data_IF_330704477553
#
_entry.id   IF_330704477553
#
_cell.length_a   1.000
_cell.length_b   1.000
_cell.length_c   1.000
_cell.angle_alpha   90.00
_cell.angle_beta   90.00
_cell.angle_gamma   90.00
#
_symmetry.space_group_name_H-M   'P 1'
#
loop_
_entity.id
_entity.type
_entity.pdbx_description
1 polymer ?
#
# COMPACT_ATOMS: atom_id res chain seq x y z
N UNK A 1 34.67 -28.13 -58.93
CA UNK A 1 34.83 -28.89 -58.35
C UNK A 1 35.77 -28.36 -57.29
N UNK A 2 35.53 -28.32 -56.20
CA UNK A 2 33.68 -28.48 -55.54
C UNK A 2 33.88 -27.75 -54.25
N UNK A 3 33.23 -26.46 -53.84
CA UNK A 3 32.82 -25.78 -52.69
C UNK A 3 32.32 -26.60 -51.62
N UNK A 4 32.61 -26.37 -50.62
CA UNK A 4 32.47 -27.19 -48.82
C UNK A 4 31.89 -26.24 -48.45
N UNK A 5 30.23 -27.03 -48.24
CA UNK A 5 29.24 -26.17 -47.16
C UNK A 5 29.60 -26.60 -45.70
N UNK A 6 30.22 -25.33 -45.01
CA UNK A 6 30.28 -25.00 -44.19
C UNK A 6 28.43 -25.33 -43.57
N UNK A 7 28.31 -26.34 -42.51
CA UNK A 7 27.08 -26.43 -42.03
C UNK A 7 27.09 -25.30 -40.89
N UNK A 8 25.81 -24.45 -41.00
CA UNK A 8 25.66 -23.72 -39.41
C UNK A 8 25.59 -24.88 -38.32
N UNK A 9 26.03 -24.34 -37.08
CA UNK A 9 26.32 -24.47 -35.90
C UNK A 9 24.59 -24.94 -34.93
N UNK A 10 24.38 -26.31 -34.62
CA UNK A 10 23.35 -26.21 -34.47
C UNK A 10 22.47 -25.65 -32.91
N UNK A 11 23.56 -25.25 -31.87
CA UNK A 11 23.74 -24.15 -30.93
C UNK A 11 22.57 -23.29 -30.57
N UNK A 12 22.59 -22.20 -31.98
CA UNK A 12 21.61 -20.98 -31.92
C UNK A 12 19.97 -21.39 -30.88
N UNK A 13 20.27 -21.52 -29.98
CA UNK A 13 18.44 -22.33 -29.58
C UNK A 13 18.37 -20.41 -29.80
N UNK A 14 16.69 -20.59 -30.18
CA UNK A 14 16.24 -19.85 -30.67
C UNK A 14 15.54 -19.02 -29.41
N UNK A 15 16.01 -17.90 -29.54
CA UNK A 15 15.46 -16.88 -28.20
C UNK A 15 14.02 -17.09 -27.97
N UNK A 16 12.98 -17.47 -26.92
CA UNK A 16 11.72 -17.50 -27.29
C UNK A 16 11.13 -16.41 -27.88
N UNK A 17 10.16 -16.49 -28.76
CA UNK A 17 9.65 -15.11 -29.35
C UNK A 17 9.19 -14.71 -28.07
N UNK A 18 9.35 -13.36 -27.93
CA UNK A 18 8.82 -12.49 -26.89
C UNK A 18 7.32 -11.93 -27.61
N UNK A 19 6.55 -12.75 -26.34
CA UNK A 19 5.32 -12.62 -26.96
C UNK A 19 4.59 -11.32 -25.80
N UNK A 20 4.55 -10.28 -26.21
CA UNK A 20 3.96 -9.06 -25.46
C UNK A 20 2.91 -9.48 -25.16
N UNK A 21 2.17 -9.09 -23.79
CA UNK A 21 1.10 -9.09 -23.67
C UNK A 21 0.59 -8.32 -23.10
N UNK A 22 -0.86 -8.26 -22.87
CA UNK A 22 -2.05 -6.67 -22.55
C UNK A 22 -1.80 -7.03 -20.96
N UNK A 23 -1.66 -6.01 -19.76
CA UNK A 23 -1.53 -5.95 -18.63
C UNK A 23 -2.01 -5.23 -18.10
N UNK A 24 -2.76 -5.82 -17.35
CA UNK A 24 -3.40 -4.47 -16.06
C UNK A 24 -2.75 -4.22 -15.09
N UNK A 25 -2.40 -3.07 -14.57
CA UNK A 25 -1.51 -3.38 -13.24
C UNK A 25 -3.13 -2.22 -12.30
N UNK A 26 -4.00 -2.33 -11.61
CA UNK A 26 -4.62 -1.95 -10.46
C UNK A 26 -3.80 -0.88 -9.09
N UNK A 27 -3.42 -0.04 -9.19
CA UNK A 27 -3.46 1.09 -8.84
C UNK A 27 -2.08 1.90 -9.04
N UNK A 28 -1.94 2.80 -8.97
CA UNK A 28 -1.22 3.92 -9.35
C UNK A 28 0.01 4.36 -8.41
N UNK A 29 0.00 3.70 -7.13
CA UNK A 29 0.81 4.15 -6.03
C UNK A 29 2.18 3.59 -6.41
N UNK A 30 3.50 3.80 -5.71
CA UNK A 30 4.60 3.39 -6.00
C UNK A 30 4.94 1.51 -6.63
N UNK A 31 3.91 0.57 -5.89
CA UNK A 31 4.17 -0.56 -6.19
C UNK A 31 3.19 -0.55 -7.76
N UNK A 32 2.71 0.04 -8.02
CA UNK A 32 2.25 -0.19 -9.21
C UNK A 32 2.86 0.24 -10.43
N UNK A 33 3.57 1.65 -10.09
CA UNK A 33 4.50 2.56 -10.98
C UNK A 33 5.90 1.57 -11.17
N UNK A 34 5.93 0.77 -10.71
CA UNK A 34 7.27 0.31 -10.69
C UNK A 34 7.02 -1.47 -11.68
N UNK A 35 5.59 -1.56 -11.08
CA UNK A 35 5.35 -2.53 -12.28
C UNK A 35 5.03 -2.26 -13.35
N UNK A 36 4.42 -1.71 -13.59
CA UNK A 36 4.13 -0.71 -14.58
C UNK A 36 5.53 -0.35 -15.75
N UNK A 37 6.76 -0.03 -14.93
CA UNK A 37 7.67 0.36 -15.33
C UNK A 37 8.47 -0.40 -16.17
N UNK A 38 8.44 -1.66 -15.30
CA UNK A 38 8.90 -2.81 -15.48
C UNK A 38 8.92 -3.97 -16.36
N UNK A 39 7.25 -3.92 -16.81
CA UNK A 39 6.54 -4.37 -17.88
C UNK A 39 6.59 -3.77 -19.10
N UNK A 40 6.93 -2.73 -19.37
CA UNK A 40 6.92 -1.50 -19.80
C UNK A 40 8.77 -2.03 -20.95
N UNK A 41 9.35 -1.77 -19.92
CA UNK A 41 10.51 -2.14 -20.09
C UNK A 41 10.75 -3.33 -20.94
N UNK A 42 9.90 -4.96 -20.32
CA UNK A 42 9.90 -5.85 -21.04
C UNK A 42 9.09 -6.39 -22.27
N UNK A 43 8.81 -5.23 -22.96
CA UNK A 43 7.78 -5.07 -23.92
C UNK A 43 6.52 -5.44 -23.71
N UNK A 44 5.67 -5.42 -22.81
CA UNK A 44 4.36 -5.38 -23.15
C UNK A 44 3.65 -4.25 -23.17
N UNK A 45 2.52 -4.35 -23.31
CA UNK A 45 1.32 -3.29 -23.49
C UNK A 45 0.42 -2.98 -22.09
N UNK A 46 1.17 -1.59 -21.69
CA UNK A 46 0.49 -1.79 -20.07
C UNK A 46 -1.01 -1.00 -19.90
N UNK A 47 -1.93 -1.26 -18.77
CA UNK A 47 -3.01 -0.09 -18.86
C UNK A 47 -3.00 -0.27 -17.48
N UNK A 48 -2.43 1.11 -16.60
CA UNK A 48 -2.82 1.29 -14.87
C UNK A 48 -4.30 1.93 -14.59
N UNK A 49 -4.78 1.05 -13.89
CA UNK A 49 -5.94 1.80 -13.69
C UNK A 49 -5.80 2.72 -12.40
N UNK A 50 -5.93 3.85 -11.92
CA UNK A 50 -6.03 4.55 -10.94
C UNK A 50 -6.92 5.35 -10.23
N UNK A 51 -7.61 5.06 -9.25
CA UNK A 51 -8.92 5.59 -8.53
C UNK A 51 -8.84 7.52 -8.35
N UNK A 52 -7.48 7.91 -8.00
CA UNK A 52 -7.60 8.94 -7.50
C UNK A 52 -7.33 9.81 -8.84
N UNK A 53 -7.04 11.33 -8.36
CA UNK A 53 -6.78 12.47 -9.37
C UNK A 53 -5.49 12.37 -9.95
N UNK A 54 -4.75 12.00 -9.33
CA UNK A 54 -3.37 11.94 -9.88
C UNK A 54 -2.85 10.89 -8.91
N UNK A 55 -1.08 9.93 -9.69
CA UNK A 55 -0.56 9.04 -8.90
C UNK A 55 -0.18 8.88 -7.86
N UNK A 56 0.82 8.30 -7.01
CA UNK A 56 1.30 8.90 -5.97
C UNK A 56 0.92 7.66 -4.72
N UNK A 57 -0.75 6.94 -4.98
CA UNK A 57 -0.92 5.98 -4.09
C UNK A 57 -1.18 7.19 -2.35
N UNK A 58 -0.62 6.44 -1.25
CA UNK A 58 -0.34 6.59 -0.13
C UNK A 58 0.11 8.11 -0.06
N UNK A 59 1.28 8.32 -0.89
CA UNK A 59 1.90 9.41 -0.96
C UNK A 59 0.80 10.52 -1.33
N UNK A 60 -0.24 10.86 -2.28
CA UNK A 60 -1.09 11.42 -2.31
C UNK A 60 -2.06 12.19 -1.42
N UNK A 61 -1.75 13.22 -0.57
CA UNK A 61 -2.65 13.71 0.25
C UNK A 61 -3.74 14.17 0.12
N UNK A 62 -4.72 13.86 0.84
CA UNK A 62 -6.22 14.60 0.83
C UNK A 62 -6.61 15.29 1.93
N UNK A 63 -6.67 16.74 2.48
CA UNK A 63 -6.92 17.18 3.33
C UNK A 63 -8.17 16.84 3.77
N UNK A 64 -9.27 16.33 3.11
CA UNK A 64 -10.67 16.21 3.35
C UNK A 64 -10.65 15.23 4.00
N UNK A 65 -11.43 14.66 4.49
CA UNK A 65 -12.41 13.01 5.10
C UNK A 65 -13.53 13.16 5.07
N UNK A 66 -14.39 14.17 4.00
CA UNK A 66 -15.76 14.13 3.84
C UNK A 66 -16.41 13.62 3.06
N UNK A 67 -15.71 12.32 2.07
CA UNK A 67 -16.78 11.90 1.01
C UNK A 67 -16.10 10.86 0.35
N UNK A 68 -16.33 9.56 0.96
CA UNK A 68 -15.67 7.81 0.42
C UNK A 68 -14.94 7.23 0.99
N UNK A 69 -14.20 6.25 0.36
CA UNK A 69 -12.95 5.72 0.75
C UNK A 69 -12.00 6.30 0.41
N UNK A 70 -11.56 6.99 1.53
CA UNK A 70 -10.28 8.01 1.33
C UNK A 70 -9.10 6.78 0.96
N UNK A 71 -8.50 6.98 0.17
CA UNK A 71 -7.27 5.76 -1.03
C UNK A 71 -6.36 6.08 0.32
N UNK A 72 -5.27 7.32 0.62
CA UNK A 72 -4.00 7.96 1.32
C UNK A 72 -4.69 8.15 3.32
N UNK A 73 -4.27 7.15 3.88
CA UNK A 73 -3.40 7.50 5.23
C UNK A 73 -2.49 8.65 5.15
N UNK A 74 -2.31 9.05 4.90
CA UNK A 74 -1.40 10.31 5.00
C UNK A 74 -2.15 11.77 5.72
N UNK A 75 -0.89 12.00 7.01
CA UNK A 75 -1.22 13.39 7.34
C UNK A 75 -0.61 14.38 7.02
N UNK A 76 -1.13 15.72 7.16
CA UNK A 76 -0.37 17.12 7.24
C UNK A 76 1.86 17.14 7.52
N UNK A 77 1.67 16.46 8.74
CA UNK A 77 2.78 16.31 9.02
C UNK A 77 3.85 14.92 9.18
N UNK A 78 3.16 14.45 8.10
CA UNK A 78 3.95 13.05 8.02
C UNK A 78 5.47 13.43 7.12
N UNK A 79 6.28 12.77 7.81
CA UNK A 79 7.59 12.24 6.93
C UNK A 79 8.12 11.30 6.98
N UNK A 80 9.11 10.88 6.16
CA UNK A 80 9.43 9.78 6.50
C UNK A 80 10.45 9.41 7.34
N UNK A 81 10.59 7.96 7.88
CA UNK A 81 10.86 7.93 8.86
C UNK A 81 12.58 6.90 8.35
N UNK A 82 12.54 6.51 7.06
CA UNK A 82 13.65 5.83 6.36
C UNK A 82 14.08 7.31 5.93
N UNK A 83 15.73 7.52 5.44
CA UNK A 83 16.30 8.15 5.14
C UNK A 83 16.12 8.35 3.39
N UNK A 84 16.03 9.21 2.98
CA UNK A 84 15.09 9.33 1.53
C UNK A 84 15.95 8.49 0.25
N UNK A 85 17.67 8.47 0.34
CA UNK A 85 18.61 7.49 -0.34
C UNK A 85 17.80 6.11 -0.39
N UNK A 86 17.05 5.22 1.20
CA UNK A 86 16.35 4.23 0.83
C UNK A 86 15.45 4.05 0.39
N UNK A 87 14.14 5.67 0.09
CA UNK A 87 13.08 5.64 -0.55
C UNK A 87 13.53 5.51 -2.40
N UNK A 88 14.43 5.51 -2.71
CA UNK A 88 14.81 4.91 -4.63
C UNK A 88 14.81 4.31 -4.92
N UNK A 89 14.39 3.99 -6.19
CA UNK A 89 14.27 2.97 -7.26
C UNK A 89 15.79 2.75 -7.83
N UNK A 90 16.06 1.38 -8.30
CA UNK A 90 17.41 1.54 -8.49
C UNK A 90 18.01 1.93 -9.94
N UNK A 91 17.05 2.67 -10.44
CA UNK A 91 17.63 2.95 -11.81
C UNK A 91 17.16 4.62 -11.59
N UNK A 92 16.54 5.17 -10.44
CA UNK A 92 16.31 6.56 -10.24
C UNK A 92 16.34 6.77 -8.86
N UNK A 93 16.93 7.61 -8.67
CA UNK A 93 17.66 7.99 -7.49
C UNK A 93 17.03 9.39 -6.83
N UNK A 94 16.30 9.00 -5.32
CA UNK A 94 15.44 10.21 -4.70
C UNK A 94 16.66 11.31 -4.07
N UNK A 95 16.89 11.56 -5.25
CA UNK A 95 17.85 12.93 -4.74
C UNK A 95 16.97 14.07 -4.35
N UNK A 96 17.40 15.14 -3.34
CA UNK A 96 17.01 16.52 -3.43
C UNK A 96 17.05 17.31 -5.13
N UNK A 97 16.19 18.08 -4.77
CA UNK A 97 15.87 18.69 -6.42
C UNK A 97 15.38 20.20 -6.08
N UNK A 98 15.91 21.25 -6.67
CA UNK A 98 15.76 22.41 -6.27
C UNK A 98 14.04 23.19 -6.52
N UNK A 99 13.88 23.97 -6.02
CA UNK A 99 12.03 24.27 -6.33
C UNK A 99 11.50 24.66 -5.16
N UNK A 100 10.41 26.10 -5.13
CA UNK A 100 10.11 26.38 -4.13
C UNK A 100 9.03 25.65 -2.91
N UNK A 101 9.13 24.23 -3.79
CA UNK A 101 8.22 23.19 -3.16
C UNK A 101 8.51 21.93 -2.88
N UNK A 102 10.05 22.13 -2.74
CA UNK A 102 10.51 20.73 -2.78
C UNK A 102 11.08 21.25 -0.98
N UNK A 103 11.41 19.66 -0.62
CA UNK A 103 11.71 19.29 0.56
C UNK A 103 13.35 18.48 0.43
N UNK A 104 14.18 19.58 1.04
CA UNK A 104 15.93 19.21 0.68
C UNK A 104 16.00 17.92 1.45
N UNK A 105 15.43 17.79 2.85
CA UNK A 105 15.55 17.44 3.84
C UNK A 105 15.99 16.08 3.96
N UNK A 106 17.14 15.40 4.09
CA UNK A 106 17.00 13.68 4.43
C UNK A 106 16.20 12.71 4.41
N UNK A 107 15.04 13.51 5.28
CA UNK A 107 13.37 12.70 6.31
C UNK A 107 12.93 13.63 5.42
N UNK A 108 11.78 13.50 4.16
CA UNK A 108 11.36 14.44 3.97
C UNK A 108 10.11 14.66 4.44
N UNK A 109 8.95 15.34 4.06
CA UNK A 109 7.79 15.12 4.42
C UNK A 109 7.06 14.11 3.20
N UNK A 110 5.89 13.84 2.96
CA UNK A 110 5.35 13.19 2.44
C UNK A 110 5.17 13.41 1.05
N UNK A 111 5.20 14.82 0.71
CA UNK A 111 4.33 15.71 -0.54
C UNK A 111 5.79 15.39 -0.99
N UNK A 112 6.96 15.24 -0.93
CA UNK A 112 8.01 15.26 -1.73
C UNK A 112 8.00 13.84 -1.95
N UNK A 113 7.69 13.00 -1.31
CA UNK A 113 7.35 11.21 -2.26
C UNK A 113 6.57 11.17 -3.42
N UNK A 114 5.53 12.02 -2.98
CA UNK A 114 4.45 12.06 -3.88
C UNK A 114 5.41 13.15 -5.35
N UNK A 115 5.88 13.81 -5.08
CA UNK A 115 6.59 14.80 -6.26
C UNK A 115 8.22 13.93 -6.83
N UNK A 116 8.56 12.73 -5.84
CA UNK A 116 9.40 12.17 -6.51
C UNK A 116 8.61 10.75 -7.46
N UNK A 117 7.41 10.70 -7.11
CA UNK A 117 6.83 9.39 -8.19
C UNK A 117 6.33 9.97 -9.71
N UNK A 118 5.57 11.36 -9.10
CA UNK A 118 5.91 12.36 -10.50
C UNK A 118 6.98 12.57 -11.52
N UNK A 119 8.24 12.65 -10.69
CA UNK A 119 9.28 12.86 -11.56
C UNK A 119 9.68 11.59 -12.54
N UNK A 120 9.64 10.61 -11.64
CA UNK A 120 9.56 9.04 -12.17
C UNK A 120 8.61 8.60 -12.93
N UNK A 121 7.19 9.08 -13.20
CA UNK A 121 6.56 9.04 -14.20
C UNK A 121 7.00 9.70 -15.38
N UNK A 122 7.42 10.84 -15.00
CA UNK A 122 7.89 11.87 -16.14
C UNK A 122 9.04 11.87 -16.81
N UNK A 123 10.17 11.30 -15.77
CA UNK A 123 11.23 10.47 -16.28
C UNK A 123 11.40 9.52 -17.40
N UNK A 124 10.03 8.19 -17.36
CA UNK A 124 9.85 7.32 -17.71
C UNK A 124 8.76 7.27 -18.88
N UNK A 125 7.97 7.97 -18.92
CA UNK A 125 6.60 8.49 -19.61
C UNK A 125 5.65 7.41 -19.22
N UNK A 126 5.21 7.57 -18.10
CA UNK A 126 4.42 6.22 -17.82
C UNK A 126 3.10 6.56 -17.66
N UNK A 127 2.73 8.32 -17.44
CA UNK A 127 1.39 8.73 -17.76
C UNK A 127 0.55 8.37 -18.95
N UNK A 128 1.69 7.81 -19.88
CA UNK A 128 0.65 7.43 -21.35
C UNK A 128 -0.03 6.16 -21.01
N UNK A 129 -0.09 4.94 -20.04
CA UNK A 129 -0.50 4.23 -19.38
C UNK A 129 -1.21 4.18 -18.40
N UNK A 130 -0.90 5.20 -17.87
CA UNK A 130 -2.24 5.79 -16.67
C UNK A 130 -3.45 6.33 -17.05
N UNK A 131 -4.44 5.72 -16.17
CA UNK A 131 -5.84 6.27 -16.22
C UNK A 131 -5.99 6.59 -15.09
N UNK A 132 -6.62 7.42 -14.78
CA UNK A 132 -6.32 8.20 -13.07
C UNK A 132 -8.11 8.85 -13.34
N UNK A 133 -8.43 8.53 -11.86
CA UNK A 133 -10.15 8.37 -11.78
C UNK A 133 -10.99 7.11 -12.00
N UNK A 134 -9.96 6.15 -12.70
CA UNK A 134 -10.95 4.86 -12.99
C UNK A 134 -10.32 4.21 -11.61
N UNK A 135 -11.70 3.45 -11.12
CA UNK A 135 -11.58 2.63 -10.25
C UNK A 135 -11.63 1.27 -10.42
N UNK A 136 -11.58 0.85 -10.10
CA UNK A 136 -11.66 -0.97 -10.86
C UNK A 136 -12.71 -1.36 -9.68
N UNK A 137 -13.77 -1.98 -9.85
CA UNK A 137 -14.89 -2.92 -9.77
C UNK A 137 -14.96 -4.42 -9.64
N UNK A 138 -14.45 -4.81 -10.69
CA UNK A 138 -14.32 -6.37 -10.68
C UNK A 138 -12.69 -6.91 -11.85
N UNK A 139 -12.40 -7.64 -10.88
CA UNK A 139 -11.42 -8.76 -11.90
C UNK A 139 -11.79 -10.20 -11.87
N UNK A 140 -12.44 -10.76 -13.04
CA UNK A 140 -12.73 -12.07 -12.74
C UNK A 140 -12.03 -13.01 -14.31
N UNK A 141 -11.45 -14.01 -13.95
CA UNK A 141 -11.28 -14.99 -15.27
C UNK A 141 -12.46 -15.08 -16.38
N UNK A 142 -12.15 -14.55 -17.82
CA UNK A 142 -12.52 -15.01 -19.12
C UNK A 142 -13.55 -16.02 -19.03
N UNK A 143 -12.40 -17.56 -18.59
CA UNK A 143 -13.16 -18.82 -18.93
C UNK A 143 -12.51 -19.09 -17.76
N UNK A 144 -13.38 -20.46 -17.16
CA UNK A 144 -12.72 -21.72 -16.24
C UNK A 144 -11.83 -22.40 -16.94
N UNK A 145 -11.53 -22.69 -18.43
CA UNK A 145 -10.15 -23.16 -18.84
C UNK A 145 -8.89 -22.84 -18.62
N UNK A 146 -7.72 -23.55 -18.60
CA UNK A 146 -6.49 -23.50 -18.23
C UNK A 146 -5.58 -23.02 -19.55
N UNK A 147 -6.03 -23.26 -20.41
CA UNK A 147 -5.00 -23.57 -21.48
C UNK A 147 -4.33 -21.94 -22.16
N UNK A 148 -5.68 -20.96 -21.95
CA UNK A 148 -4.99 -19.34 -21.51
C UNK A 148 -5.77 -19.08 -21.09
N UNK A 149 -5.45 -18.48 -19.57
CA UNK A 149 -6.25 -17.83 -18.75
C UNK A 149 -6.05 -15.93 -19.10
N UNK A 150 -6.98 -15.67 -19.31
CA UNK A 150 -7.56 -14.16 -19.59
C UNK A 150 -8.09 -13.69 -18.37
N UNK A 151 -8.23 -12.14 -18.15
CA UNK A 151 -9.07 -11.71 -17.06
C UNK A 151 -10.58 -10.40 -18.03
N UNK A 152 -11.16 -10.26 -16.88
CA UNK A 152 -12.34 -9.29 -17.57
C UNK A 152 -12.29 -8.42 -16.40
N UNK A 153 -11.09 -7.34 -16.85
CA UNK A 153 -11.27 -6.04 -15.50
C UNK A 153 -12.66 -5.03 -16.00
N UNK A 154 -13.38 -5.00 -14.75
CA UNK A 154 -14.52 -3.62 -15.01
C UNK A 154 -13.88 -2.90 -14.01
N UNK A 155 -14.13 -1.48 -14.98
CA UNK A 155 -13.60 -0.50 -13.77
C UNK A 155 -14.85 0.82 -14.14
N UNK A 156 -14.95 1.97 -13.26
CA UNK A 156 -16.20 2.92 -13.29
C UNK A 156 -15.16 4.26 -13.45
N UNK A 157 -15.15 4.97 -14.38
CA UNK A 157 -14.31 6.82 -13.75
C UNK A 157 -15.49 7.05 -12.77
N UNK A 158 -14.70 8.10 -12.06
CA UNK A 158 -15.47 8.89 -10.74
C UNK A 158 -15.24 10.39 -11.34
N UNK A 159 -15.26 10.27 -12.24
CA UNK A 159 -15.06 11.81 -12.70
C UNK A 159 -15.27 12.03 -14.29
N UNK A 160 -16.50 12.55 -14.71
CA UNK A 160 -16.62 12.34 -16.04
C UNK A 160 -17.45 11.91 -16.88
N UNK A 161 -18.54 11.97 -17.65
CA UNK A 161 -19.40 10.91 -18.23
C UNK A 161 -20.33 10.36 -17.59
N UNK A 162 -21.39 9.45 -18.86
CA UNK A 162 -21.90 8.27 -17.95
C UNK A 162 -21.57 7.47 -17.70
N UNK A 163 -21.77 6.70 -16.68
CA UNK A 163 -20.77 5.58 -16.04
C UNK A 163 -20.65 4.46 -16.96
N UNK A 164 -19.79 4.65 -17.62
CA UNK A 164 -19.02 3.66 -18.91
C UNK A 164 -18.45 2.23 -17.80
N UNK A 165 -18.92 1.59 -17.49
CA UNK A 165 -18.68 0.35 -17.32
C UNK A 165 -17.89 -0.14 -17.83
N UNK A 166 -16.63 0.03 -17.98
CA UNK A 166 -15.42 -0.10 -19.40
C UNK A 166 -15.25 -1.81 -19.06
N UNK A 167 -15.42 -3.02 -19.62
CA UNK A 167 -14.78 -4.17 -19.72
C UNK A 167 -14.14 -4.37 -20.71
N UNK A 168 -12.54 -4.56 -20.23
CA UNK A 168 -11.49 -4.65 -21.03
C UNK A 168 -10.87 -5.70 -20.82
N UNK A 169 -10.70 -6.88 -21.71
CA UNK A 169 -9.68 -8.09 -21.35
C UNK A 169 -8.50 -8.07 -21.58
N UNK A 170 -7.42 -8.29 -20.36
CA UNK A 170 -6.18 -8.52 -20.26
C UNK A 170 -5.88 -9.83 -20.17
N UNK A 171 -4.29 -9.96 -20.72
CA UNK A 171 -4.04 -11.48 -20.44
C UNK A 171 -3.36 -11.70 -18.95
N UNK A 172 -2.61 -10.35 -18.35
CA UNK A 172 -2.55 -10.69 -17.09
C UNK A 172 -3.14 -9.12 -16.38
N UNK A 173 -3.16 -9.51 -14.83
CA UNK A 173 -3.58 -8.56 -13.50
C UNK A 173 -2.68 -8.58 -12.53
N UNK A 174 -1.69 -7.24 -12.84
CA UNK A 174 -0.82 -7.32 -11.24
C UNK A 174 -1.73 -6.18 -10.57
N UNK A 175 -1.82 -6.63 -9.02
CA UNK A 175 -2.68 -6.25 -7.96
C UNK A 175 -1.41 -5.07 -7.37
N UNK A 176 -1.82 -4.24 -7.18
CA UNK A 176 -1.21 -3.03 -6.60
C UNK A 176 -1.82 -2.03 -5.86
N UNK A 177 -2.76 -2.33 -5.10
CA UNK A 177 -3.53 -1.51 -4.08
C UNK A 177 -2.95 -1.13 -3.12
N UNK A 178 -2.12 -1.11 -2.46
CA UNK A 178 -1.74 -0.88 -1.39
C UNK A 178 -2.31 -1.38 -0.30
N UNK A 179 -1.76 -1.50 1.48
CA UNK A 179 -2.17 -2.28 2.62
C UNK A 179 -2.07 -1.60 3.74
N UNK A 180 -2.57 -0.22 3.59
CA UNK A 180 -2.39 0.56 4.32
C UNK A 180 -4.05 1.61 4.41
N UNK A 181 -4.82 1.27 3.79
CA UNK A 181 -6.18 1.91 3.34
C UNK A 181 -7.44 1.62 3.92
N UNK A 182 -7.44 -0.16 4.74
CA UNK A 182 -8.33 -0.04 5.50
C UNK A 182 -8.08 -0.58 6.53
N UNK A 183 -8.84 0.41 7.51
CA UNK A 183 -8.35 0.45 9.11
C UNK A 183 -9.01 -0.68 9.63
N UNK A 184 -8.60 -1.55 10.70
CA UNK A 184 -8.68 -2.14 11.89
C UNK A 184 -9.07 -2.09 12.70
N UNK A 185 -10.22 -1.89 13.33
CA UNK A 185 -10.44 -1.62 14.72
C UNK A 185 -10.58 -2.86 15.59
N UNK A 186 -10.16 -2.05 16.60
CA UNK A 186 -9.50 -3.35 18.32
C UNK A 186 -10.80 -4.39 18.39
N UNK A 187 -10.85 -5.49 18.17
CA UNK A 187 -11.59 -6.47 18.69
C UNK A 187 -11.76 -6.87 20.20
N UNK A 188 -10.89 -6.79 21.10
CA UNK A 188 -10.35 -6.59 22.09
C UNK A 188 -10.46 -5.80 23.15
N UNK A 189 -10.95 -4.42 22.38
CA UNK A 189 -11.37 -3.27 23.47
C UNK A 189 -12.96 -3.26 23.48
N UNK A 190 -13.20 -3.70 24.80
CA UNK A 190 -15.00 -3.54 25.34
C UNK A 190 -15.46 -2.25 25.35
N UNK A 191 -16.54 -1.98 25.11
CA UNK A 191 -17.65 -0.61 24.95
C UNK A 191 -17.29 0.26 23.85
N UNK A 192 -15.93 -0.22 22.53
CA UNK A 192 -16.11 0.49 21.49
C UNK A 192 -17.66 1.43 20.82
N UNK A 193 -18.82 0.63 20.94
CA UNK A 193 -19.79 0.79 19.74
C UNK A 193 -20.58 1.52 20.86
N UNK A 194 -19.76 1.44 22.25
CA UNK A 194 -20.44 2.43 23.53
C UNK A 194 -20.09 4.01 23.66
N UNK A 195 -19.07 3.80 23.08
CA UNK A 195 -18.32 5.89 23.29
C UNK A 195 -19.17 6.65 22.86
N UNK A 196 -19.45 7.66 23.29
CA UNK A 196 -20.28 8.59 22.97
C UNK A 196 -19.48 10.00 22.31
N UNK A 197 -18.03 10.21 22.86
CA UNK A 197 -17.29 10.87 22.35
C UNK A 197 -16.68 11.18 20.95
N UNK A 198 -16.03 11.58 21.00
CA UNK A 198 -15.14 11.33 19.46
C UNK A 198 -14.70 10.42 19.72
N UNK A 199 -14.40 9.43 17.96
CA UNK A 199 -13.22 8.10 18.13
C UNK A 199 -13.33 8.39 16.48
N UNK A 200 -11.84 7.99 15.88
CA UNK A 200 -11.75 7.92 14.67
C UNK A 200 -10.17 6.99 14.49
N UNK A 201 -10.29 6.39 13.58
CA UNK A 201 -8.73 5.51 13.22
C UNK A 201 -7.73 6.33 12.41
N UNK A 202 -6.27 5.98 12.78
CA UNK A 202 -5.28 6.99 12.08
C UNK A 202 -5.60 7.08 10.93
N UNK A 203 -6.32 6.25 9.86
CA UNK A 203 -6.60 6.58 8.44
C UNK A 203 -7.39 7.97 8.18
N UNK A 204 -8.27 8.61 9.50
CA UNK A 204 -8.74 9.92 9.28
C UNK A 204 -8.29 10.52 10.11
N UNK A 205 -6.86 10.53 10.64
CA UNK A 205 -6.06 11.73 11.11
C UNK A 205 -5.76 12.94 9.86
N UNK A 206 -5.72 13.94 9.65
CA UNK A 206 -5.35 14.77 9.13
C UNK A 206 -4.13 16.12 9.74
N UNK A 207 -4.46 16.74 10.71
CA UNK A 207 -3.72 17.34 11.51
C UNK A 207 -4.08 17.69 13.05
N UNK A 208 -3.01 18.26 13.58
CA UNK A 208 -3.40 18.39 15.27
C UNK A 208 -4.48 19.15 15.25
N UNK A 209 -5.12 20.27 14.43
CA UNK A 209 -5.73 21.48 15.65
C UNK A 209 -7.19 21.29 16.07
N UNK A 210 -7.80 20.16 15.36
CA UNK A 210 -9.12 19.71 16.04
C UNK A 210 -9.12 19.08 17.18
N UNK A 211 -8.21 18.85 17.79
CA UNK A 211 -7.96 18.20 19.23
C UNK A 211 -7.14 19.08 20.10
N UNK A 212 -7.45 20.60 19.79
CA UNK A 212 -6.58 21.52 20.79
C UNK A 212 -7.24 21.62 21.95
N UNK A 213 -6.16 21.34 23.71
CA UNK A 213 -6.87 21.22 24.66
C UNK A 213 -7.94 20.00 25.06
N UNK A 214 -7.74 18.80 24.47
CA UNK A 214 -8.29 17.90 24.61
C UNK A 214 -7.51 17.03 25.15
N UNK A 215 -8.01 16.07 26.31
CA UNK A 215 -7.65 14.47 26.14
C UNK A 215 -7.32 13.74 25.13
N UNK A 216 -6.56 12.95 24.88
CA UNK A 216 -6.74 12.19 24.07
C UNK A 216 -5.89 10.93 23.99
N UNK A 217 -6.67 9.63 23.81
CA UNK A 217 -6.19 8.62 24.09
C UNK A 217 -6.14 8.03 22.36
N UNK A 218 -4.61 7.74 22.36
CA UNK A 218 -4.06 6.49 21.44
C UNK A 218 -3.68 5.29 21.67
N UNK A 219 -4.79 4.82 20.65
CA UNK A 219 -4.64 3.29 21.10
C UNK A 219 -3.62 2.88 20.31
N UNK A 220 -2.59 2.31 20.99
CA UNK A 220 -1.37 1.51 20.00
C UNK A 220 -0.68 2.26 20.02
N UNK A 221 0.84 1.91 19.92
CA UNK A 221 2.06 2.67 19.91
C UNK A 221 3.31 2.47 19.10
N UNK A 222 2.53 1.62 17.60
CA UNK A 222 3.37 1.63 16.54
C UNK A 222 3.98 2.58 15.81
N UNK A 223 4.24 2.80 13.81
CA UNK A 223 4.28 3.99 13.73
C UNK A 223 3.29 5.33 13.88
N UNK A 224 2.47 4.60 13.63
CA UNK A 224 1.34 5.90 13.50
C UNK A 224 0.91 6.18 15.03
N UNK A 225 0.86 5.50 15.69
CA UNK A 225 0.46 5.74 17.10
C UNK A 225 1.91 6.89 17.72
N UNK A 226 3.24 6.59 17.60
CA UNK A 226 3.80 7.38 17.90
C UNK A 226 4.07 8.65 17.23
N UNK A 227 4.46 8.93 16.05
CA UNK A 227 4.06 9.83 15.08
C UNK A 227 3.10 11.13 15.47
N UNK A 228 1.21 10.25 15.71
CA UNK A 228 0.55 11.34 15.65
C UNK A 228 0.74 11.46 17.44
N UNK A 229 1.20 10.59 18.05
CA UNK A 229 1.08 11.26 20.11
C UNK A 229 2.37 13.08 19.83
N UNK A 230 3.08 12.74 18.68
CA UNK A 230 4.54 13.76 18.52
C UNK A 230 3.81 14.42 17.91
N UNK A 231 2.77 14.59 16.96
CA UNK A 231 2.18 15.83 16.48
C UNK A 231 0.83 16.44 17.33
N UNK A 232 0.29 15.97 18.51
CA UNK A 232 -0.90 16.02 19.20
C UNK A 232 0.06 17.08 20.07
N UNK A 233 1.00 16.50 20.98
CA UNK A 233 1.57 17.31 21.98
C UNK A 233 1.61 18.44 21.74
N UNK A 234 1.63 19.23 20.00
CA UNK A 234 1.50 20.36 20.18
C UNK A 234 0.42 21.48 20.53
N UNK A 235 -1.04 21.05 20.32
CA UNK A 235 -1.99 21.42 20.59
C UNK A 235 -2.76 20.46 21.90
N UNK A 236 -2.69 19.21 21.63
CA UNK A 236 -3.48 18.41 23.15
C UNK A 236 -3.17 19.18 24.65
N UNK A 237 -4.20 19.15 25.63
CA UNK A 237 -4.44 19.12 26.74
C UNK A 237 -3.19 17.94 26.86
N UNK A 238 -3.58 16.65 27.18
CA UNK A 238 -2.72 15.64 27.34
C UNK A 238 -3.00 14.09 26.27
N UNK A 239 -2.08 13.53 26.00
CA UNK A 239 -1.99 12.23 25.17
C UNK A 239 -1.82 10.95 25.90
N UNK A 240 -2.18 10.16 26.06
CA UNK A 240 -2.29 9.03 26.50
C UNK A 240 -1.52 8.15 25.99
N UNK A 241 -0.54 7.64 25.37
CA UNK A 241 -0.85 6.15 24.55
C UNK A 241 -1.02 5.14 25.18
N UNK A 242 -1.63 4.14 24.86
CA UNK A 242 -2.42 2.67 25.10
C UNK A 242 -1.17 1.86 24.60
N UNK A 243 -0.74 0.56 25.00
CA UNK A 243 0.51 -0.16 24.31
C UNK A 243 0.33 -1.31 25.12
N UNK A 244 0.28 -1.97 24.33
CA UNK A 244 0.80 -3.95 25.08
C UNK A 244 2.32 -3.44 25.58
N UNK A 245 2.81 -4.77 26.46
CA UNK A 245 3.84 -4.40 26.67
C UNK A 245 5.24 -4.40 25.81
N UNK A 246 4.70 -5.28 24.44
CA UNK A 246 5.70 -5.05 23.30
C UNK A 246 5.48 -4.02 22.58
N UNK A 247 4.71 -3.21 22.90
CA UNK A 247 4.33 -2.13 22.11
C UNK A 247 5.67 -1.01 23.13
N UNK A 248 5.42 -1.31 23.66
CA UNK A 248 6.30 -0.18 25.08
C UNK A 248 7.41 -0.65 24.63
N UNK A 249 8.18 -0.06 23.29
CA UNK A 249 9.48 -0.30 23.48
C UNK A 249 10.21 0.59 23.94
N UNK A 250 12.24 0.71 24.33
CA UNK A 250 12.85 1.79 25.04
C UNK A 250 12.32 2.68 24.33
N UNK A 251 12.75 3.03 22.73
CA UNK A 251 12.43 4.55 22.34
C UNK A 251 11.18 5.14 22.52
N UNK A 252 9.60 4.92 22.27
CA UNK A 252 8.43 4.97 23.45
C UNK A 252 8.87 5.57 24.54
N UNK A 253 9.18 4.45 25.26
CA UNK A 253 9.55 5.01 26.66
C UNK A 253 10.56 6.51 26.85
N UNK A 254 11.18 6.34 26.10
CA UNK A 254 12.48 7.55 25.58
C UNK A 254 11.68 9.04 25.46
N UNK A 255 10.63 8.74 24.47
CA UNK A 255 9.54 9.78 23.67
C UNK A 255 8.94 10.20 25.03
N UNK A 256 8.31 9.16 25.77
CA UNK A 256 7.35 9.97 27.00
C UNK A 256 7.79 10.64 27.84
N UNK A 257 9.35 10.19 28.18
CA UNK A 257 10.06 10.85 29.24
C UNK A 257 10.40 11.93 28.53
N UNK A 258 10.89 12.17 27.62
CA UNK A 258 10.88 13.87 26.96
C UNK A 258 10.03 15.03 26.88
N UNK A 259 8.67 14.33 27.10
CA UNK A 259 7.69 15.19 26.78
C UNK A 259 6.57 14.83 27.82
N UNK A 260 6.93 14.21 29.08
CA UNK A 260 6.16 14.25 30.01
C UNK A 260 5.19 15.12 30.27
N UNK A 261 5.48 16.33 29.98
CA UNK A 261 4.33 17.09 30.74
C UNK A 261 2.95 16.79 29.98
N UNK A 262 3.11 16.63 28.28
CA UNK A 262 1.68 15.91 27.66
C UNK A 262 1.69 14.39 27.61
N UNK A 263 2.43 13.76 27.32
CA UNK A 263 2.54 12.34 26.88
C UNK A 263 2.38 11.74 28.32
N UNK A 264 1.74 10.46 28.00
CA UNK A 264 1.77 9.44 29.03
C UNK A 264 1.26 8.30 28.57
N UNK A 265 2.04 7.07 28.95
CA UNK A 265 2.14 5.61 28.42
C UNK A 265 1.44 4.84 29.67
N UNK A 266 0.68 4.27 28.67
CA UNK A 266 -0.30 3.71 29.95
C UNK A 266 -0.94 1.65 29.18
N UNK A 267 -0.59 0.86 29.92
CA UNK A 267 -1.19 -0.42 29.84
C UNK A 267 -2.15 -0.27 28.20
N UNK A 268 -2.40 -1.95 28.12
CA UNK A 268 -2.98 -2.14 26.71
C UNK A 268 -4.73 -1.61 27.40
N UNK A 269 -5.29 -0.48 26.64
CA UNK A 269 -6.94 -0.23 26.90
C UNK A 269 -7.44 -1.47 27.09
N UNK A 270 -8.58 -1.42 27.55
CA UNK A 270 -9.56 -2.78 28.18
C UNK A 270 -10.72 -2.09 27.54
N UNK A 271 -11.03 -1.14 28.19
CA UNK A 271 -12.58 -0.67 27.54
C UNK A 271 -12.93 0.96 27.72
N UNK A 272 -13.70 0.98 26.58
CA UNK A 272 -14.19 2.34 26.43
C UNK A 272 -15.66 2.56 27.37
N UNK A 273 -15.73 3.89 27.99
CA UNK A 273 -17.32 3.64 29.18
C UNK A 273 -17.62 5.41 28.15
N UNK A 274 -18.98 4.85 28.54
CA UNK A 274 -19.94 5.87 28.05
C UNK A 274 -19.86 7.01 28.25
N UNK A 275 -19.66 7.26 29.53
CA UNK A 275 -19.07 8.67 30.23
C UNK A 275 -17.76 9.04 29.89
N UNK A 276 -17.15 8.55 29.15
CA UNK A 276 -15.87 9.31 28.76
C UNK A 276 -14.73 8.69 29.13
N UNK A 277 -14.86 7.59 30.26
CA UNK A 277 -13.77 7.04 30.47
C UNK A 277 -13.01 6.14 29.73
N UNK A 278 -12.00 6.10 29.67
CA UNK A 278 -10.81 4.83 29.00
C UNK A 278 -10.24 4.23 30.25
N UNK A 279 -10.61 2.38 30.37
CA UNK A 279 -9.77 1.96 31.87
C UNK A 279 -8.78 0.80 30.79
N UNK A 280 -7.81 0.87 31.37
CA UNK A 280 -6.50 0.21 30.96
C UNK A 280 -5.94 -1.01 31.82
N UNK A 281 -5.43 -1.89 31.14
CA UNK A 281 -4.89 -3.39 31.60
C UNK A 281 -4.62 -3.69 33.34
N UNK A 282 -4.12 -2.34 34.05
CA UNK A 282 -3.47 -1.82 35.07
C UNK A 282 -5.14 -1.90 36.07
N UNK A 283 -5.88 -1.84 35.74
CA UNK A 283 -7.00 -0.71 36.88
C UNK A 283 -7.09 0.46 36.81
N UNK A 284 -6.01 0.90 36.18
CA UNK A 284 -6.62 2.55 36.02
C UNK A 284 -7.06 3.16 35.02
N UNK A 285 -7.93 4.39 34.84
CA UNK A 285 -8.46 4.97 33.82
C UNK A 285 -7.91 6.50 33.94
N UNK A 286 -8.67 6.84 32.59
CA UNK A 286 -8.52 8.26 32.56
C UNK A 286 -9.96 8.73 31.58
N UNK A 287 -9.94 9.85 32.05
CA UNK A 287 -11.20 10.44 31.01
C UNK A 287 -10.69 11.46 29.85
N UNK A 288 -10.70 10.89 28.58
CA UNK A 288 -10.95 11.22 27.47
C UNK A 288 -11.73 11.89 26.68
N UNK A 289 -11.43 13.12 25.87
CA UNK A 289 -12.18 13.54 24.83
C UNK A 289 -12.54 12.79 23.74
N UNK A 290 -11.51 12.11 22.82
CA UNK A 290 -11.10 11.70 21.71
C UNK A 290 -10.47 10.24 22.40
N UNK A 291 -10.48 9.44 21.42
CA UNK A 291 -9.82 8.22 20.86
C UNK A 291 -9.19 7.94 19.48
N UNK A 292 -8.53 7.94 19.08
CA UNK A 292 -7.72 7.20 18.03
C UNK A 292 -6.91 6.16 17.90
N UNK A 293 -7.48 5.25 17.21
CA UNK A 293 -7.10 3.83 16.99
C UNK A 293 -6.05 4.00 16.04
N UNK A 294 -5.08 3.48 15.91
CA UNK A 294 -3.54 3.10 15.87
C UNK A 294 -3.35 1.92 15.90
N UNK A 295 -4.54 1.09 15.07
CA UNK A 295 -4.52 -0.45 15.68
C UNK A 295 -4.33 -1.32 13.90
N UNK A 296 -3.73 -0.12 12.99
CA UNK A 296 -2.89 -0.87 11.57
C UNK A 296 -4.19 -1.10 11.25
N UNK A 297 -4.13 -1.52 9.47
CA UNK A 297 -4.56 -1.87 8.43
C UNK A 297 -4.86 -3.45 8.20
N UNK A 298 -5.74 -3.96 7.75
CA UNK A 298 -6.20 -5.12 6.71
C UNK A 298 -6.35 -5.11 5.21
N UNK A 299 -5.98 -6.27 4.99
CA UNK A 299 -5.82 -6.33 3.03
C UNK A 299 -7.55 -6.49 2.72
N UNK A 300 -8.24 -6.34 1.64
CA UNK A 300 -9.16 -6.05 1.03
C UNK A 300 -9.18 -5.95 -0.53
N UNK A 301 -9.69 -6.94 -0.48
CA UNK A 301 -9.68 -6.88 -2.34
C UNK A 301 -11.24 -7.37 -2.98
N UNK A 302 -12.23 -6.43 -2.36
CA UNK A 302 -13.66 -7.18 -2.88
C UNK A 302 -13.68 -7.06 -4.71
N UNK A 303 -12.90 -6.38 -5.24
CA UNK A 303 -13.26 -6.60 -6.78
C UNK A 303 -12.18 -7.86 -6.95
N UNK A 304 -11.67 -8.32 -6.77
CA UNK A 304 -10.92 -9.42 -6.93
C UNK A 304 -11.43 -11.03 -6.71
N UNK A 305 -12.01 -11.64 -7.75
CA UNK A 305 -12.94 -13.04 -8.07
C UNK A 305 -11.74 -13.89 -8.50
N UNK A 306 -11.13 -14.60 -7.76
CA UNK A 306 -10.69 -15.71 -8.06
C UNK A 306 -11.00 -17.02 -7.85
N UNK A 307 -12.23 -17.30 -7.93
CA UNK A 307 -12.95 -18.91 -7.44
C UNK A 307 -12.13 -19.28 -5.98
N UNK A 308 -11.91 -18.63 -4.82
CA UNK A 308 -11.03 -18.74 -3.70
C UNK A 308 -9.66 -19.07 -3.89
N UNK A 309 -9.20 -19.02 -5.10
CA UNK A 309 -7.24 -19.15 -5.57
C UNK A 309 -6.54 -18.48 -4.15
N UNK A 310 -7.04 -17.05 -4.02
CA UNK A 310 -6.54 -16.01 -3.42
C UNK A 310 -7.58 -15.69 -2.26
N UNK A 311 -7.15 -15.60 -0.75
CA UNK A 311 -8.19 -15.51 0.37
C UNK A 311 -7.21 -13.93 1.18
N UNK A 312 -7.82 -14.04 2.14
CA UNK A 312 -7.24 -13.00 3.05
C UNK A 312 -7.33 -13.88 4.25
N UNK A 313 -6.38 -13.82 4.84
CA UNK A 313 -6.82 -14.43 6.20
C UNK A 313 -6.97 -14.07 7.34
N UNK A 314 -8.04 -14.69 8.34
CA UNK A 314 -8.90 -14.27 9.26
C UNK A 314 -8.30 -13.27 10.04
N UNK A 315 -7.09 -13.17 10.15
CA UNK A 315 -6.50 -11.72 10.94
C UNK A 315 -6.67 -10.46 10.43
N UNK A 316 -6.81 -10.19 8.87
CA UNK A 316 -7.20 -9.79 8.00
C UNK A 316 -5.57 -9.40 7.15
N UNK A 317 -4.18 -9.92 7.78
CA UNK A 317 -3.41 -9.45 7.64
C UNK A 317 -2.36 -10.16 6.87
N UNK A 318 -2.86 -11.32 6.03
CA UNK A 318 -1.74 -11.82 5.47
C UNK A 318 -3.15 -12.52 4.35
N UNK A 319 -2.17 -12.58 2.75
CA UNK A 319 -2.58 -12.91 1.72
C UNK A 319 -1.97 -13.61 0.86
N UNK A 320 -2.98 -15.15 0.60
CA UNK A 320 -2.17 -16.57 0.62
C UNK A 320 -3.54 -17.32 -0.39
N UNK A 321 -2.89 -18.84 -0.69
CA UNK A 321 -1.28 -19.08 -1.23
C UNK A 321 -0.53 -18.00 -2.22
N UNK A 322 0.85 -17.54 -1.62
CA UNK A 322 1.29 -16.49 -2.64
C UNK A 322 2.32 -17.27 -2.36
N UNK A 323 3.59 -17.74 -3.30
CA UNK A 323 4.58 -18.16 -3.79
C UNK A 323 5.13 -16.59 -3.75
N UNK A 324 6.25 -16.73 -2.50
CA UNK A 324 7.23 -15.42 -2.47
C UNK A 324 6.35 -14.38 -2.85
N UNK A 325 5.34 -14.06 -1.98
CA UNK A 325 4.68 -12.84 -1.71
C UNK A 325 4.27 -12.12 -2.99
N UNK A 326 4.11 -13.17 -4.21
CA UNK A 326 3.63 -12.51 -5.43
C UNK A 326 2.87 -13.52 -6.25
N UNK A 327 2.72 -14.83 -6.44
CA UNK A 327 2.15 -15.83 -7.20
C UNK A 327 1.03 -15.88 -6.71
N UNK A 328 -0.28 -16.22 -6.92
CA UNK A 328 -1.14 -17.28 -6.74
C UNK A 328 -0.65 -18.56 -7.30
N UNK A 329 0.26 -19.73 -6.86
CA UNK A 329 0.62 -20.81 -7.59
C UNK A 329 -0.44 -21.55 -9.20
N UNK A 330 -1.71 -21.38 -8.45
CA UNK A 330 -2.58 -21.59 -9.27
C UNK A 330 -2.91 -21.06 -10.45
N UNK A 331 -2.53 -19.57 -10.44
CA UNK A 331 -2.90 -18.02 -11.45
C UNK A 331 -1.59 -18.12 -12.20
N UNK A 332 -0.13 -17.73 -11.65
CA UNK A 332 0.94 -17.84 -12.16
C UNK A 332 0.98 -17.96 -13.75
N UNK A 333 2.00 -16.59 -14.33
CA UNK A 333 1.84 -15.66 -14.07
C UNK A 333 1.04 -14.59 -14.38
N UNK A 334 -0.41 -14.94 -14.42
CA UNK A 334 -1.76 -14.20 -15.22
C UNK A 334 -1.97 -13.39 -13.81
N UNK A 335 -2.08 -13.63 -12.56
CA UNK A 335 -2.36 -12.92 -11.38
C UNK A 335 -1.27 -12.77 -10.58
N UNK A 336 -1.05 -11.61 -10.68
CA UNK A 336 0.15 -11.25 -9.50
C UNK A 336 0.02 -10.39 -8.14
N UNK A 337 0.51 -10.47 -7.28
CA UNK A 337 0.75 -9.23 -6.36
C UNK A 337 1.98 -8.09 -6.63
N UNK A 338 1.90 -7.03 -5.72
CA UNK A 338 3.40 -6.49 -5.66
C UNK A 338 2.98 -5.37 -4.41
N UNK A 339 3.72 -4.90 -3.90
CA UNK A 339 3.65 -4.24 -2.11
C UNK A 339 2.54 -4.70 -1.83
N UNK A 340 2.21 -6.16 -1.30
CA UNK A 340 1.80 -7.23 -0.25
C UNK A 340 2.26 -7.57 0.79
N UNK A 341 4.00 -7.34 0.83
CA UNK A 341 4.80 -7.77 1.75
C UNK A 341 4.55 -6.81 3.23
N UNK A 342 4.51 -7.05 4.39
CA UNK A 342 5.05 -6.31 5.32
C UNK A 342 6.46 -5.85 6.11
N UNK A 343 6.75 -5.13 6.48
CA UNK A 343 8.02 -4.78 7.25
C UNK A 343 8.72 -5.26 6.02
N UNK A 344 9.24 -4.18 5.07
CA UNK A 344 10.42 -4.55 3.73
C UNK A 344 10.59 -3.06 3.40
N UNK A 345 11.43 -3.32 3.16
CA UNK A 345 12.75 -1.77 2.49
C UNK A 345 11.44 -1.57 1.23
N UNK A 346 10.44 -0.85 1.06
CA UNK A 346 9.68 -0.75 -0.06
C UNK A 346 9.94 -0.61 -1.82
N UNK A 347 10.37 0.46 -1.73
CA UNK A 347 10.87 0.34 -3.72
C UNK A 347 11.65 -0.44 -4.04
N UNK A 348 12.46 -0.94 -3.04
CA UNK A 348 13.53 -2.25 -3.55
C UNK A 348 12.88 -3.09 -3.65
N UNK A 349 12.01 -3.80 -2.68
CA UNK A 349 11.13 -4.86 -2.99
C UNK A 349 10.33 -4.69 -3.86
N UNK A 350 9.75 -3.98 -4.35
CA UNK A 350 8.66 -4.03 -4.91
C UNK A 350 8.85 -3.77 -6.15
N UNK A 351 10.32 -2.82 -6.30
CA UNK A 351 10.86 -3.13 -7.64
C UNK A 351 11.00 -4.42 -8.21
N UNK A 352 11.70 -5.53 -7.31
CA UNK A 352 12.37 -6.95 -7.23
C UNK A 352 11.33 -7.50 -7.95
N UNK A 353 9.91 -7.73 -7.01
CA UNK A 353 8.28 -7.98 -7.46
C UNK A 353 8.36 -7.63 -8.76
N UNK A 354 8.35 -6.30 -9.34
CA UNK A 354 7.82 -6.09 -10.42
C UNK A 354 8.60 -6.45 -11.37
N UNK A 355 10.30 -6.83 -11.54
CA UNK A 355 10.66 -7.42 -12.34
C UNK A 355 10.81 -8.67 -12.60
N UNK A 356 10.24 -9.56 -11.73
CA UNK A 356 10.29 -10.98 -11.32
C UNK A 356 8.92 -11.26 -12.73
N UNK A 357 7.69 -9.81 -12.20
CA UNK A 357 6.48 -10.25 -12.76
C UNK A 357 6.72 -10.37 -14.25
N UNK A 358 7.47 -9.02 -14.30
CA UNK A 358 7.97 -8.91 -16.15
C UNK A 358 8.28 -9.69 -16.74
N UNK A 359 9.62 -10.47 -16.04
CA UNK A 359 10.22 -11.40 -16.64
C UNK A 359 8.91 -12.67 -16.97
N UNK A 360 7.96 -12.92 -15.65
CA UNK A 360 7.44 -13.83 -16.12
C UNK A 360 6.45 -14.06 -17.27
N UNK A 361 5.90 -12.73 -16.74
CA UNK A 361 5.22 -12.40 -18.07
C UNK A 361 5.59 -12.65 -19.78
N UNK A 362 6.72 -12.50 -19.59
CA UNK A 362 7.52 -12.47 -20.99
C UNK A 362 8.07 -14.58 -21.15
N UNK A 363 7.55 -15.19 -20.17
CA UNK A 363 8.25 -16.47 -20.35
C UNK A 363 9.49 -16.53 -20.15
N UNK A 364 10.28 -15.68 -19.48
CA UNK A 364 11.86 -15.86 -19.37
C UNK A 364 12.07 -16.26 -18.09
N UNK A 365 11.53 -16.84 -16.99
CA UNK A 365 11.59 -17.43 -15.52
C UNK A 365 10.72 -18.71 -15.56
N UNK A 366 11.20 -19.87 -15.39
CA UNK A 366 10.55 -20.93 -15.00
C UNK A 366 9.54 -20.32 -13.53
N UNK A 367 8.24 -20.22 -13.89
CA UNK A 367 7.93 -20.56 -12.91
C UNK A 367 7.65 -22.00 -12.51
N UNK A 368 8.02 -22.60 -11.53
CA UNK A 368 9.01 -23.73 -11.38
C UNK A 368 7.55 -24.46 -10.99
N UNK A 369 7.56 -25.89 -11.87
CA UNK A 369 6.63 -26.46 -12.62
C UNK A 369 6.20 -27.18 -11.15
N UNK A 370 5.16 -27.59 -11.11
CA UNK A 370 3.71 -27.89 -10.12
C UNK A 370 4.39 -29.24 -9.17
N UNK A 371 5.18 -29.58 -10.04
CA UNK A 371 5.84 -30.47 -8.84
C UNK A 371 7.37 -30.54 -7.84
N UNK A 372 7.21 -28.99 -7.59
CA UNK A 372 8.11 -28.09 -6.26
C UNK A 372 6.71 -28.56 -5.22
N UNK A 373 6.08 -28.39 -5.16
CA UNK A 373 4.81 -28.09 -4.43
C UNK A 373 3.89 -28.62 -3.81
N UNK A 374 4.01 -30.22 -3.67
CA UNK A 374 4.05 -30.98 -2.87
C UNK A 374 4.46 -31.29 -1.24
#
# INVERSE_FOLDING_TARGET
>A
MAAGDGEPDPAVQQRPQLQSKKVCVVGGGMAGLAAARELRREGHAVTVMEQSGDVGGQWLYDPTTTHGVVPSSAYACLRLRTPREAMSFSDFQFLPRDGPSRDPRRFPGHREVHFYLRDFCAAFGLMDAVRLNTRVVRVAPTSTTTRQRQWAVRSVRLLGGPDDDARVVFDAVVVATGQYSHPMLPSDIEGVGEWRRRQLHSHLYRTPEPFRGEAVVVVGCGDSGTDIALDLRRVAREVHLAASSEGATPAVSRMVANHGDVLRLHPRARRLHADGRVSFADGSSVVADTVIFCTGYGYSFPFLDTGGAVAVGDDGCVVGPLFEHVFPPSLAPSLSFVGVARKVLVPWFVEAQARWVAQACRGSTPTTTSAALT
#
